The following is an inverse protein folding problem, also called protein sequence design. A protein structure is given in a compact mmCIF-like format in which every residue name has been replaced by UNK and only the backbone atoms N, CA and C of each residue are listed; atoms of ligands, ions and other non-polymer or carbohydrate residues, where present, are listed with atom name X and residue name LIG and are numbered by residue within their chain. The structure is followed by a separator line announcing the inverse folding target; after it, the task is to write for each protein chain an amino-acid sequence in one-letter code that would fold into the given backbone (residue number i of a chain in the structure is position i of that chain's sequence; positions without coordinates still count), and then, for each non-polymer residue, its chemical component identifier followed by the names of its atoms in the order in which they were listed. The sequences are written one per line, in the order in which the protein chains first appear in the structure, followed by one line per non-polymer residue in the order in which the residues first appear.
data_IF_204076072192
#
_entry.id   IF_204076072192
#
_cell.length_a   1.000
_cell.length_b   1.000
_cell.length_c   1.000
_cell.angle_alpha   90.00
_cell.angle_beta   90.00
_cell.angle_gamma   90.00
#
_symmetry.space_group_name_H-M   'P 1'
#
loop_
_entity.id
_entity.type
_entity.pdbx_description
1 polymer ?
#
# COMPACT_ATOMS: atom_id res chain seq x y z
N UNK A 1 10.30 -4.68 -6.50
CA UNK A 1 8.86 -5.25 -7.37
C UNK A 1 8.93 -6.86 -7.32
N UNK A 2 9.99 -7.64 -7.96
CA UNK A 2 9.62 -8.97 -7.80
C UNK A 2 9.86 -9.68 -6.55
N UNK A 3 10.70 -9.37 -5.76
CA UNK A 3 10.31 -9.86 -4.48
C UNK A 3 8.42 -9.56 -3.65
N UNK A 4 7.97 -8.41 -3.82
CA UNK A 4 6.69 -8.69 -3.59
C UNK A 4 5.55 -9.18 -4.49
N UNK A 5 5.63 -9.11 -5.97
CA UNK A 5 5.43 -10.02 -6.62
C UNK A 5 5.18 -11.60 -6.04
N UNK A 6 6.78 -12.00 -5.52
CA UNK A 6 6.58 -13.60 -5.47
C UNK A 6 6.23 -13.82 -3.82
N UNK A 7 6.03 -12.68 -3.04
CA UNK A 7 5.10 -12.50 -1.72
C UNK A 7 3.51 -12.62 -1.89
N UNK A 8 3.30 -11.61 -2.65
CA UNK A 8 1.73 -11.60 -3.04
C UNK A 8 1.50 -12.97 -3.89
N UNK A 9 1.89 -13.69 -4.93
CA UNK A 9 1.43 -15.09 -5.23
C UNK A 9 3.04 -16.22 -5.28
N UNK A 10 2.24 -17.09 -4.63
CA UNK A 10 3.21 -18.58 -5.29
C UNK A 10 3.01 -18.98 -6.64
N UNK A 11 2.66 -18.66 -7.59
CA UNK A 11 2.80 -19.03 -9.29
C UNK A 11 3.53 -18.29 -10.01
N UNK A 12 4.10 -18.78 -10.98
CA UNK A 12 4.92 -17.69 -11.17
C UNK A 12 4.18 -17.15 -12.45
N UNK A 13 3.77 -17.48 -13.07
CA UNK A 13 3.26 -16.39 -13.96
C UNK A 13 2.19 -15.62 -13.43
N UNK A 14 1.88 -15.56 -12.32
CA UNK A 14 1.02 -14.37 -11.82
C UNK A 14 1.86 -14.04 -10.83
N UNK A 15 3.14 -13.85 -10.45
CA UNK A 15 3.93 -12.70 -10.45
C UNK A 15 4.65 -12.14 -11.72
N UNK A 16 4.87 -12.60 -12.53
CA UNK A 16 5.04 -11.68 -13.78
C UNK A 16 3.81 -10.95 -14.00
N UNK A 17 2.72 -11.18 -14.07
CA UNK A 17 1.34 -10.20 -14.37
C UNK A 17 1.38 -9.30 -13.26
N UNK A 18 1.80 -9.41 -12.11
CA UNK A 18 1.81 -8.37 -10.64
C UNK A 18 2.88 -7.40 -10.82
N UNK A 19 4.03 -8.03 -11.43
CA UNK A 19 5.07 -6.89 -11.31
C UNK A 19 4.91 -6.57 -12.81
N UNK A 20 4.14 -6.89 -13.90
CA UNK A 20 4.36 -5.79 -15.09
C UNK A 20 3.13 -4.99 -14.24
N UNK A 21 2.17 -4.94 -13.96
CA UNK A 21 0.97 -4.41 -13.42
C UNK A 21 1.27 -2.80 -12.74
N UNK A 22 2.18 -3.09 -11.93
CA UNK A 22 2.65 -2.11 -10.71
C UNK A 22 3.95 -1.46 -11.84
N UNK A 23 4.40 -1.62 -12.72
CA UNK A 23 5.18 -1.19 -12.97
C UNK A 23 4.69 -0.56 -14.13
N UNK A 24 3.67 -0.84 -14.72
CA UNK A 24 2.79 0.27 -15.57
C UNK A 24 1.81 1.00 -14.94
N UNK A 25 1.34 0.95 -13.66
CA UNK A 25 0.82 1.75 -12.68
C UNK A 25 1.65 2.83 -12.58
N UNK A 26 2.92 2.79 -12.29
CA UNK A 26 3.97 3.77 -11.69
C UNK A 26 4.04 4.76 -12.83
N UNK A 27 3.86 4.31 -14.13
CA UNK A 27 4.11 5.13 -15.07
C UNK A 27 3.14 6.00 -15.32
N UNK A 28 1.80 5.88 -15.12
CA UNK A 28 0.80 6.71 -15.14
C UNK A 28 0.63 7.88 -13.52
N UNK A 29 1.75 7.55 -12.74
CA UNK A 29 1.81 8.63 -11.56
C UNK A 29 2.24 7.82 -10.69
N UNK A 30 3.09 7.91 -9.78
CA UNK A 30 3.70 7.47 -8.89
C UNK A 30 3.41 7.97 -7.21
N UNK A 31 2.97 7.60 -6.44
CA UNK A 31 3.47 7.53 -4.82
C UNK A 31 4.50 7.48 -4.40
N UNK A 32 4.96 7.79 -4.63
CA UNK A 32 6.56 7.81 -3.65
C UNK A 32 6.61 9.15 -3.11
N UNK A 33 7.09 8.93 -1.83
CA UNK A 33 7.22 10.26 -0.95
C UNK A 33 8.64 10.27 0.01
N UNK A 34 9.39 10.38 -1.50
CA UNK A 34 11.23 10.36 -1.05
C UNK A 34 11.74 11.30 -0.18
N UNK A 35 11.21 12.19 0.59
CA UNK A 35 11.67 13.15 1.66
C UNK A 35 11.32 11.90 2.88
N UNK A 36 10.40 11.25 3.09
CA UNK A 36 9.98 10.54 4.11
C UNK A 36 9.84 8.96 3.88
N UNK A 37 10.81 8.41 2.80
CA UNK A 37 11.30 7.15 2.76
C UNK A 37 10.09 6.50 2.31
N UNK A 38 8.75 6.74 2.20
CA UNK A 38 7.60 6.26 2.24
C UNK A 38 7.15 5.90 0.58
N UNK A 39 6.53 4.75 0.42
CA UNK A 39 6.26 4.46 -1.38
C UNK A 39 4.56 4.09 -0.91
N UNK A 40 3.94 4.15 -1.53
CA UNK A 40 2.69 3.65 -2.12
C UNK A 40 2.50 2.80 -3.39
N UNK A 41 2.32 1.89 -3.41
CA UNK A 41 2.24 0.70 -4.44
C UNK A 41 0.85 0.17 -4.53
N UNK A 42 0.11 0.35 -5.54
CA UNK A 42 -1.18 0.27 -5.92
C UNK A 42 -1.94 0.10 -7.51
N UNK A 43 -2.12 -1.28 -7.50
CA UNK A 43 -2.81 -1.67 -9.17
C UNK A 43 -3.69 -2.93 -8.59
N UNK A 44 -4.78 -2.84 -10.15
CA UNK A 44 -5.33 -4.02 -9.88
C UNK A 44 -5.05 -4.94 -11.28
N UNK A 45 -4.54 -6.00 -11.24
CA UNK A 45 -4.03 -7.16 -11.88
C UNK A 45 -4.87 -8.57 -11.77
N UNK A 46 -5.01 -9.13 -13.07
CA UNK A 46 -4.80 -10.53 -12.93
C UNK A 46 -4.00 -11.25 -12.22
N UNK A 47 -3.23 -11.06 -12.03
CA UNK A 47 -2.42 -12.24 -10.77
C UNK A 47 -2.83 -12.17 -9.39
N UNK A 48 -3.77 -11.76 -9.20
CA UNK A 48 -4.16 -11.84 -8.04
C UNK A 48 -6.02 -12.01 -8.04
N UNK A 49 -6.45 -13.13 -7.18
CA UNK A 49 -8.14 -13.50 -7.41
C UNK A 49 -8.68 -12.91 -6.06
N UNK A 50 -8.09 -12.34 -5.04
CA UNK A 50 -8.14 -11.94 -3.67
C UNK A 50 -7.93 -10.40 -3.29
N UNK A 51 -8.13 -9.42 -3.00
CA UNK A 51 -7.77 -8.56 -2.31
C UNK A 51 -6.43 -8.87 -1.62
N UNK A 52 -5.02 -8.31 -2.10
CA UNK A 52 -4.11 -8.26 -1.29
C UNK A 52 -3.26 -6.92 -0.67
N UNK A 53 -2.99 -7.04 0.73
CA UNK A 53 -2.54 -5.85 1.21
C UNK A 53 -0.95 -6.31 2.35
N UNK A 54 -0.03 -5.80 1.89
CA UNK A 54 1.31 -5.66 2.64
C UNK A 54 1.70 -4.50 2.82
N UNK A 55 2.97 -4.18 4.03
CA UNK A 55 3.44 -3.27 4.52
C UNK A 55 5.37 -4.46 4.10
N UNK A 56 5.86 -3.52 4.02
CA UNK A 56 7.87 -3.91 3.51
C UNK A 56 8.30 -2.75 4.09
N UNK A 57 9.69 -3.21 5.27
CA UNK A 57 9.71 -2.33 6.44
C UNK A 57 11.40 -2.96 5.82
N UNK A 58 12.45 -2.12 5.91
CA UNK A 58 13.60 -2.59 6.12
C UNK A 58 14.08 -2.65 7.40
N UNK A 59 15.37 -3.35 7.64
CA UNK A 59 15.78 -3.17 8.82
C UNK A 59 16.62 -2.24 9.09
N UNK A 60 16.94 -1.62 10.50
CA UNK A 60 17.86 -0.37 10.49
C UNK A 60 17.81 0.70 9.73
N UNK A 61 16.36 0.92 9.41
CA UNK A 61 16.12 2.15 8.72
C UNK A 61 16.99 2.59 7.89
N UNK A 62 17.17 1.05 6.64
CA UNK A 62 18.08 0.87 5.37
C UNK A 62 17.28 1.51 4.03
N UNK A 63 17.80 1.81 3.28
CA UNK A 63 16.90 1.75 1.56
C UNK A 63 16.71 0.60 1.25
N UNK A 64 15.73 0.14 0.19
CA UNK A 64 15.44 -0.74 0.00
C UNK A 64 16.65 -0.84 -1.33
N UNK A 65 17.12 -2.17 -1.82
CA UNK A 65 18.46 -2.21 -3.03
C UNK A 65 17.93 -2.12 -4.45
N UNK A 66 16.64 -2.03 -4.78
CA UNK A 66 15.92 -1.91 -6.08
C UNK A 66 16.48 -0.33 -6.28
N UNK A 67 16.74 0.09 -7.24
CA UNK A 67 17.37 1.42 -7.46
C UNK A 67 15.43 2.07 -7.80
N UNK A 68 14.75 1.50 -8.02
CA UNK A 68 13.35 1.96 -8.09
C UNK A 68 13.24 2.73 -6.79
N UNK A 69 13.44 2.05 -5.97
CA UNK A 69 12.91 2.50 -4.15
C UNK A 69 14.26 3.34 -3.40
N UNK A 70 15.06 3.72 -4.36
CA UNK A 70 16.31 5.15 -3.50
C UNK A 70 15.79 5.49 -2.83
N UNK A 71 16.25 5.64 -1.32
CA UNK A 71 15.78 6.42 -0.38
C UNK A 71 14.44 6.03 0.48
N UNK A 72 13.87 5.02 0.10
CA UNK A 72 12.21 4.34 0.65
C UNK A 72 13.22 3.07 1.61
N UNK A 73 12.26 3.73 2.94
CA UNK A 73 12.75 2.32 3.73
C UNK A 73 11.29 1.30 4.09
N UNK A 74 10.43 1.73 3.88
CA UNK A 74 8.97 1.57 3.84
C UNK A 74 7.84 1.67 2.67
N UNK A 75 7.71 0.44 2.31
CA UNK A 75 6.74 0.03 0.89
C UNK A 75 5.17 -0.09 1.46
N UNK A 76 4.11 0.31 1.17
CA UNK A 76 2.86 0.09 1.08
C UNK A 76 2.56 -0.84 0.25
N UNK A 77 1.72 -2.27 -0.07
CA UNK A 77 1.22 -2.62 -1.57
C UNK A 77 0.04 -3.10 -1.13
N UNK A 78 -1.27 -2.35 -2.07
CA UNK A 78 -2.07 -2.82 -2.59
C UNK A 78 -3.03 -3.35 -3.85
N UNK A 79 -3.24 -4.89 -3.77
CA UNK A 79 -3.06 -5.50 -4.97
C UNK A 79 -4.67 -5.67 -4.77
N UNK A 80 -5.64 -4.95 -6.49
CA UNK A 80 -6.98 -5.35 -6.43
C UNK A 80 -6.66 -6.57 -7.40
N UNK A 81 -8.22 -7.17 -7.80
CA UNK A 81 -8.25 -8.31 -8.70
C UNK A 81 -8.79 -7.38 -10.16
N UNK A 82 -9.08 -7.76 -11.05
CA UNK A 82 -9.10 -6.69 -12.30
C UNK A 82 -10.89 -6.51 -12.38
N UNK A 83 -11.46 -7.29 -11.65
CA UNK A 83 -13.34 -7.63 -11.75
C UNK A 83 -13.04 -7.65 -10.53
N UNK A 84 -12.74 -6.59 -9.36
CA UNK A 84 -13.17 -6.44 -7.82
C UNK A 84 -14.11 -5.06 -8.28
N UNK A 85 -15.19 -5.26 -7.51
CA UNK A 85 -16.14 -4.36 -7.80
C UNK A 85 -16.86 -3.78 -6.63
N UNK A 86 -16.07 -4.38 -5.17
CA UNK A 86 -15.71 -4.15 -3.85
C UNK A 86 -15.58 -2.45 -3.87
N UNK A 87 -16.76 -2.24 -4.00
CA UNK A 87 -16.59 -0.16 -3.91
C UNK A 87 -15.38 0.21 -2.23
N UNK A 88 -15.65 -0.34 -1.30
CA UNK A 88 -14.62 0.00 -0.04
C UNK A 88 -13.23 -0.69 -0.29
N UNK A 89 -13.17 -1.13 -1.25
CA UNK A 89 -11.49 -1.39 -1.39
C UNK A 89 -10.84 -0.53 -1.80
N UNK A 90 -11.70 0.24 -3.14
CA UNK A 90 -11.15 1.69 -3.56
C UNK A 90 -11.17 2.90 -2.31
N UNK A 91 -12.30 2.87 -1.72
CA UNK A 91 -12.43 3.74 -0.67
C UNK A 91 -11.34 3.50 0.29
N UNK A 92 -11.02 2.30 1.01
CA UNK A 92 -9.76 2.18 1.91
C UNK A 92 -8.85 2.77 1.30
N UNK A 93 -8.18 2.12 0.24
CA UNK A 93 -7.43 3.07 -0.25
C UNK A 93 -7.27 4.48 -1.04
N UNK A 94 -7.75 5.30 -1.23
CA UNK A 94 -8.27 6.77 -0.88
C UNK A 94 -7.67 7.30 0.37
N UNK A 95 -8.39 6.92 1.25
CA UNK A 95 -8.54 7.18 2.34
C UNK A 95 -7.13 7.02 3.01
N UNK A 96 -6.53 5.57 2.76
CA UNK A 96 -4.82 6.05 3.19
C UNK A 96 -4.31 6.54 2.75
N UNK A 97 -4.19 7.37 1.36
CA UNK A 97 -4.05 8.38 0.30
C UNK A 97 -3.73 9.62 1.33
N UNK A 98 -5.33 9.60 1.08
CA UNK A 98 -5.45 11.16 1.86
C UNK A 98 -4.71 11.40 3.09
N UNK A 99 -4.69 10.30 4.24
CA UNK A 99 -4.59 10.35 5.46
C UNK A 99 -3.05 10.65 5.48
N UNK A 100 -2.10 10.00 4.56
CA UNK A 100 -0.98 10.42 4.29
C UNK A 100 -0.33 11.53 3.55
N UNK A 101 -1.15 12.75 3.52
CA UNK A 101 -1.27 14.10 3.11
C UNK A 101 -1.74 14.83 4.10
N UNK A 102 -2.73 14.47 5.03
CA UNK A 102 -3.24 15.36 5.86
C UNK A 102 -3.04 15.13 7.46
N UNK A 103 -2.96 14.08 7.49
CA UNK A 103 -2.21 13.53 8.93
C UNK A 103 -1.05 13.03 9.04
N UNK A 104 -0.61 14.17 9.48
CA UNK A 104 1.21 14.57 9.93
C UNK A 104 1.37 13.69 10.51
N UNK A 105 0.93 13.01 11.87
CA UNK A 105 1.48 12.26 12.81
C UNK A 105 1.52 11.04 12.14
N UNK A 106 0.30 10.71 11.14
CA UNK A 106 0.30 9.18 10.59
C UNK A 106 1.36 9.19 9.61
N UNK A 107 1.70 10.25 8.85
CA UNK A 107 2.71 10.21 7.59
C UNK A 107 4.09 10.19 8.77
N UNK A 108 4.19 10.28 9.95
CA UNK A 108 5.65 10.57 10.11
C UNK A 108 5.61 9.48 11.09
N UNK A 109 5.25 8.45 11.64
CA UNK A 109 4.70 6.83 12.02
C UNK A 109 5.13 6.19 11.19
N UNK A 110 4.87 6.07 9.93
CA UNK A 110 5.31 5.53 8.91
C UNK A 110 6.68 5.75 8.13
N UNK A 111 6.78 6.75 8.18
CA UNK A 111 8.16 7.21 8.00
C UNK A 111 9.38 6.84 8.57
N UNK A 112 9.28 6.49 10.24
CA UNK A 112 10.26 6.09 11.18
C UNK A 112 10.18 4.93 11.19
N UNK A 113 9.20 3.95 10.04
CA UNK A 113 10.21 2.50 9.81
C UNK A 113 9.99 1.48 10.99
N UNK A 114 9.54 1.71 12.50
CA UNK A 114 9.71 0.93 12.85
C UNK A 114 8.16 -0.06 12.67
N UNK A 115 8.00 -1.57 12.85
CA UNK A 115 7.17 -2.33 13.19
C UNK A 115 6.12 -2.18 13.47
N UNK A 116 6.60 -2.37 15.51
CA UNK A 116 4.94 -2.17 15.88
C UNK A 116 4.38 -1.17 15.80
N UNK A 117 4.88 0.48 15.69
CA UNK A 117 4.63 1.64 15.63
C UNK A 117 3.30 1.68 14.16
N UNK A 118 3.87 1.02 12.98
CA UNK A 118 3.51 1.47 11.61
C UNK A 118 2.38 0.12 12.16
N UNK A 119 2.53 -0.98 12.90
CA UNK A 119 1.30 -1.31 12.28
C UNK A 119 -0.12 -0.88 13.39
N UNK A 120 0.56 -0.41 14.73
CA UNK A 120 -0.40 0.68 15.62
C UNK A 120 -1.09 1.21 14.46
N UNK A 121 -0.43 2.06 14.18
CA UNK A 121 -0.90 3.63 13.48
C UNK A 121 -1.97 2.84 12.52
N UNK A 122 -1.45 2.17 11.50
CA UNK A 122 -1.91 1.54 10.40
C UNK A 122 -3.70 0.93 11.05
N UNK A 123 -3.64 0.77 11.65
CA UNK A 123 -4.78 -0.05 12.80
C UNK A 123 -5.72 1.10 13.27
N UNK A 124 -5.64 2.03 13.56
CA UNK A 124 -5.80 3.33 14.23
C UNK A 124 -6.48 4.18 13.23
N UNK A 125 -5.72 3.73 12.30
CA UNK A 125 -6.18 4.53 10.95
C UNK A 125 -7.57 3.80 9.99
N UNK A 126 -7.01 2.82 9.98
CA UNK A 126 -8.18 1.72 9.59
C UNK A 126 -9.58 1.77 10.45
N UNK A 127 -9.41 1.68 11.87
CA UNK A 127 -10.46 1.87 12.88
C UNK A 127 -10.89 3.24 12.15
N UNK A 128 -10.22 4.31 12.17
CA UNK A 128 -10.92 5.78 12.17
C UNK A 128 -12.11 5.44 10.83
N UNK A 129 -11.24 5.00 9.76
CA UNK A 129 -11.96 4.46 8.30
C UNK A 129 -13.31 3.68 8.39
N UNK A 130 -13.52 2.63 9.30
CA UNK A 130 -13.99 1.99 9.73
C UNK A 130 -15.92 2.48 10.31
N UNK A 131 -15.22 3.45 11.56
CA UNK A 131 -16.18 4.19 11.67
C UNK A 131 -16.70 5.07 11.25
N UNK A 132 -16.05 5.68 10.01
CA UNK A 132 -16.81 6.56 9.35
C UNK A 132 -17.62 5.80 8.37
N UNK A 133 -17.43 4.78 7.61
CA UNK A 133 -18.32 3.90 6.76
C UNK A 133 -19.56 3.50 7.33
N UNK A 134 -19.54 2.96 8.26
CA UNK A 134 -20.37 2.45 9.53
C UNK A 134 -21.18 3.83 9.67
N UNK A 135 -21.01 5.66 10.11
CA UNK A 135 -22.12 5.83 10.76
C UNK A 135 -22.34 6.64 9.03
N UNK A 136 -21.87 6.49 8.07
CA UNK A 136 -22.70 6.71 6.72
C UNK A 136 -23.95 5.76 6.60
N UNK A 137 -23.69 4.57 6.65
CA UNK A 137 -24.57 3.41 6.37
C UNK A 137 -25.58 3.89 7.57
N UNK A 138 -25.24 4.61 8.49
CA UNK A 138 -26.57 4.59 8.98
C UNK A 138 -27.30 5.87 8.97
N UNK A 139 -26.85 6.63 8.46
CA UNK A 139 -27.55 8.06 8.24
C UNK A 139 -28.71 7.77 6.73
N UNK A 140 -27.87 6.27 6.01
CA UNK A 140 -29.15 5.94 5.04
C UNK A 140 -30.34 5.79 5.09
#
# INVERSE_FOLDING_TARGET
MEAIAEKMSPYSDRQVMIEEAIEEREKLGSQIFAEFGFALLHTRTKGVTHPGFSVWLTKDKKAFHDPYFKGINVVFVMLLPVDDNIKINSEILGFISSSLIEDYDFLMDMAEGEKGIVEQSLSKQLRKFFNQYLNKLQQK
#
